data_IF_899576161922
#
_entry.id   IF_899576161922
#
_cell.length_a   1.000
_cell.length_b   1.000
_cell.length_c   1.000
_cell.angle_alpha   90.00
_cell.angle_beta   90.00
_cell.angle_gamma   90.00
#
_symmetry.space_group_name_H-M   'P 1'
#
loop_
_entity.id
_entity.type
_entity.pdbx_description
1 polymer ?
#
# COMPACT_ATOMS: atom_id res chain seq x y z
N UNK A 1 75.01 66.56 45.20
CA UNK A 1 73.33 67.07 44.83
C UNK A 1 72.40 65.54 44.55
N UNK A 2 71.56 65.45 45.54
CA UNK A 2 70.08 64.63 44.83
C UNK A 2 69.60 63.51 43.86
N UNK A 3 69.39 62.08 44.06
CA UNK A 3 68.18 62.22 44.40
C UNK A 3 68.22 60.53 45.10
N UNK A 4 67.72 59.86 46.20
CA UNK A 4 67.33 58.54 46.05
C UNK A 4 66.01 58.63 45.81
N UNK A 5 66.03 57.74 44.73
CA UNK A 5 64.77 56.85 44.70
C UNK A 5 64.46 55.64 45.38
N UNK A 6 63.40 55.54 46.61
CA UNK A 6 63.05 54.84 46.87
C UNK A 6 61.94 53.61 46.28
N UNK A 7 62.32 52.73 45.99
CA UNK A 7 61.16 51.86 45.58
C UNK A 7 60.21 51.20 46.53
N UNK A 8 59.13 51.05 46.63
CA UNK A 8 58.06 50.53 47.87
C UNK A 8 57.86 49.40 47.22
N UNK A 9 58.01 48.31 48.17
CA UNK A 9 57.03 47.08 47.36
C UNK A 9 56.09 46.94 47.85
N UNK A 10 54.91 46.68 46.79
CA UNK A 10 53.85 46.58 46.85
C UNK A 10 53.08 45.64 48.10
N UNK A 11 52.44 45.85 49.07
CA UNK A 11 51.53 45.23 50.10
C UNK A 11 50.61 43.52 49.62
N UNK A 12 50.43 43.19 49.93
CA UNK A 12 49.24 41.37 49.50
C UNK A 12 47.95 42.56 50.04
N UNK A 13 47.84 42.31 48.48
CA UNK A 13 45.81 42.15 48.52
C UNK A 13 45.58 41.16 49.19
N UNK A 14 43.98 41.58 50.45
CA UNK A 14 43.58 40.86 50.85
C UNK A 14 42.60 40.06 49.69
N UNK A 15 43.15 38.71 50.35
CA UNK A 15 42.23 37.93 49.56
C UNK A 15 40.48 38.03 50.19
N UNK A 16 39.29 38.21 49.33
CA UNK A 16 38.22 37.89 49.46
C UNK A 16 38.11 37.17 50.33
N UNK A 17 37.28 36.80 51.34
CA UNK A 17 36.88 35.93 52.06
C UNK A 17 35.58 34.64 51.05
N UNK A 18 35.86 33.54 50.87
CA UNK A 18 35.21 32.85 50.47
C UNK A 18 33.80 32.60 51.17
N UNK A 19 32.78 33.25 50.52
CA UNK A 19 31.54 32.77 50.92
C UNK A 19 30.97 32.08 51.08
N UNK A 20 31.17 31.47 52.08
CA UNK A 20 31.06 29.82 52.09
C UNK A 20 29.31 29.41 51.67
N UNK A 21 28.65 30.80 52.18
CA UNK A 21 27.21 30.70 51.97
C UNK A 21 26.88 30.66 50.99
N UNK A 22 27.52 30.98 49.72
CA UNK A 22 27.18 31.22 48.19
C UNK A 22 27.59 29.46 48.12
N UNK A 23 28.23 28.87 48.17
CA UNK A 23 28.84 27.95 47.57
C UNK A 23 27.53 26.69 48.56
N UNK A 24 27.52 26.86 49.51
CA UNK A 24 26.70 26.20 50.04
C UNK A 24 25.37 26.33 49.58
N UNK A 25 24.58 27.02 49.16
CA UNK A 25 23.51 27.38 48.56
C UNK A 25 23.13 27.09 47.36
N UNK A 26 24.70 27.03 46.38
CA UNK A 26 24.47 26.52 45.02
C UNK A 26 24.55 24.82 44.98
N UNK A 27 25.46 23.98 46.45
CA UNK A 27 25.54 23.21 46.68
C UNK A 27 23.87 22.38 46.52
N UNK A 28 23.41 23.07 47.81
CA UNK A 28 21.65 22.84 48.09
C UNK A 28 20.20 22.84 46.95
N UNK A 29 21.23 23.78 45.94
CA UNK A 29 20.26 24.18 44.91
C UNK A 29 20.45 23.04 43.70
N UNK A 30 22.15 22.41 43.68
CA UNK A 30 22.00 21.58 42.70
C UNK A 30 21.77 19.72 43.36
N UNK A 31 21.81 19.74 44.74
CA UNK A 31 21.14 18.79 45.28
C UNK A 31 19.65 18.34 45.43
N UNK A 32 18.98 19.73 45.75
CA UNK A 32 17.63 19.83 45.08
C UNK A 32 17.02 19.74 43.88
N UNK A 33 17.73 20.37 42.82
CA UNK A 33 17.29 20.00 41.54
C UNK A 33 17.90 18.34 41.07
N UNK A 34 18.79 17.76 41.67
CA UNK A 34 19.14 16.51 41.65
C UNK A 34 18.51 15.75 42.06
N UNK A 35 17.96 15.88 43.03
CA UNK A 35 17.11 15.33 44.47
C UNK A 35 15.80 15.66 43.47
N UNK A 36 15.18 16.12 43.41
CA UNK A 36 14.01 16.62 42.07
C UNK A 36 13.94 15.64 40.79
N UNK A 37 15.23 15.69 40.04
CA UNK A 37 15.01 14.91 39.02
C UNK A 37 15.25 13.07 39.15
N UNK A 38 15.57 12.73 39.99
CA UNK A 38 15.69 11.54 40.82
C UNK A 38 14.59 11.08 41.35
N UNK A 39 13.55 11.97 41.71
CA UNK A 39 12.44 11.71 42.26
C UNK A 39 11.08 12.24 41.73
N UNK A 40 11.59 13.20 40.68
CA UNK A 40 9.91 13.71 39.84
C UNK A 40 9.85 12.45 39.21
N UNK A 41 8.88 11.46 39.39
CA UNK A 41 8.29 10.04 38.73
C UNK A 41 7.19 11.35 37.30
N UNK A 42 7.91 10.78 36.04
CA UNK A 42 6.54 10.97 35.32
C UNK A 42 5.24 10.29 35.81
N UNK A 43 4.17 11.66 35.72
CA UNK A 43 2.45 11.34 36.42
C UNK A 43 2.21 10.14 35.42
N UNK A 44 1.68 9.32 36.03
CA UNK A 44 0.69 7.93 35.27
C UNK A 44 0.25 8.72 34.66
N UNK A 45 -0.46 8.65 33.48
CA UNK A 45 -1.68 9.15 32.66
C UNK A 45 -2.64 8.18 33.12
N UNK A 46 -3.88 8.91 33.38
CA UNK A 46 -4.96 7.74 33.09
C UNK A 46 -5.39 7.14 31.63
N UNK A 47 -5.25 5.98 31.71
CA UNK A 47 -6.30 5.24 30.13
C UNK A 47 -7.38 5.99 29.85
N UNK A 48 -7.40 6.07 28.35
CA UNK A 48 -7.93 6.67 27.33
C UNK A 48 -9.55 5.82 28.05
N UNK A 49 -10.50 6.79 27.87
CA UNK A 49 -12.11 6.34 28.01
C UNK A 49 -12.59 6.49 26.61
N UNK A 50 -12.51 5.02 25.89
CA UNK A 50 -12.61 4.62 24.63
C UNK A 50 -14.25 4.25 24.42
N UNK A 51 -15.37 4.22 23.70
CA UNK A 51 -15.97 3.39 22.98
C UNK A 51 -15.91 2.37 22.49
N UNK A 52 -16.09 1.07 22.63
CA UNK A 52 -15.79 0.13 22.30
C UNK A 52 -17.14 -0.86 21.64
N UNK A 53 -18.54 -0.42 21.42
CA UNK A 53 -19.67 -0.68 21.51
C UNK A 53 -19.60 -1.56 20.05
N UNK A 54 -19.14 -0.27 19.18
CA UNK A 54 -18.83 -1.13 17.51
C UNK A 54 -17.40 -1.28 17.01
N UNK A 55 -17.02 -1.70 18.46
CA UNK A 55 -15.29 -2.09 17.41
C UNK A 55 -15.11 -3.65 17.77
N UNK A 56 -14.86 -3.99 16.59
CA UNK A 56 -13.81 -5.62 16.31
C UNK A 56 -13.55 -6.27 17.84
N UNK A 57 -14.10 -7.14 18.38
CA UNK A 57 -13.69 -8.16 19.61
C UNK A 57 -12.30 -8.23 19.50
N UNK A 58 -11.69 -8.48 18.45
CA UNK A 58 -9.72 -8.82 18.17
C UNK A 58 -9.19 -7.14 18.88
N UNK A 59 -9.32 -6.84 18.47
CA UNK A 59 -9.39 -5.51 18.67
C UNK A 59 -9.45 -5.15 20.30
N UNK A 60 -10.70 -5.13 20.60
CA UNK A 60 -11.28 -4.77 21.96
C UNK A 60 -10.18 -5.99 22.93
N UNK A 61 -9.96 -6.99 22.56
CA UNK A 61 -8.82 -7.73 22.90
C UNK A 61 -7.19 -7.39 23.12
N UNK A 62 -7.01 -6.62 22.27
CA UNK A 62 -5.89 -6.39 22.04
C UNK A 62 -5.62 -5.00 22.67
N UNK A 63 -6.57 -4.09 22.68
CA UNK A 63 -6.69 -3.25 23.69
C UNK A 63 -6.71 -3.38 25.79
N UNK A 64 -7.62 -4.64 26.18
CA UNK A 64 -8.03 -5.14 27.20
C UNK A 64 -6.32 -5.71 27.69
N UNK A 65 -6.02 -6.44 26.58
CA UNK A 65 -4.08 -6.92 27.03
C UNK A 65 -3.26 -6.09 27.31
N UNK A 66 -3.28 -4.55 26.46
CA UNK A 66 -2.32 -3.86 26.72
C UNK A 66 -2.49 -3.04 28.14
N UNK A 67 -3.82 -2.65 28.09
CA UNK A 67 -4.51 -2.08 29.59
C UNK A 67 -4.37 -2.47 31.01
N UNK A 68 -4.17 -4.03 30.77
CA UNK A 68 -3.99 -5.20 31.89
C UNK A 68 -2.09 -4.80 31.88
N UNK A 69 -1.66 -4.55 30.96
CA UNK A 69 0.38 -4.56 31.06
C UNK A 69 0.40 -3.47 31.57
N UNK A 70 -0.10 -2.52 31.00
CA UNK A 70 -0.07 -0.62 32.33
C UNK A 70 -0.60 -1.07 33.37
N UNK A 71 -1.61 -1.54 34.01
CA UNK A 71 -2.30 -1.49 35.26
C UNK A 71 -0.99 -2.36 36.14
N UNK A 72 -0.06 -3.21 35.54
CA UNK A 72 0.93 -4.02 36.39
C UNK A 72 1.71 -3.33 36.05
N UNK A 73 2.78 -2.67 35.02
CA UNK A 73 3.75 -1.77 34.87
C UNK A 73 3.34 -0.39 34.95
N UNK A 74 2.81 0.53 34.65
CA UNK A 74 2.16 1.88 34.66
C UNK A 74 3.70 2.77 34.05
N UNK A 75 5.04 2.34 34.10
CA UNK A 75 5.78 3.13 33.66
C UNK A 75 6.41 2.27 32.36
N UNK A 76 5.55 1.50 31.85
CA UNK A 76 6.24 0.46 30.75
C UNK A 76 5.53 1.64 29.72
N UNK A 77 6.70 2.07 28.65
CA UNK A 77 6.95 2.98 27.84
C UNK A 77 6.31 1.76 26.74
N UNK A 78 6.89 0.87 26.61
CA UNK A 78 6.55 -0.60 25.66
C UNK A 78 4.86 -0.87 25.28
N UNK A 79 4.49 -0.64 26.43
CA UNK A 79 3.18 -0.91 27.15
C UNK A 79 2.20 0.16 26.71
N UNK A 80 2.47 1.11 26.79
CA UNK A 80 1.71 2.25 26.03
C UNK A 80 2.11 2.38 24.28
N UNK A 81 3.19 2.42 24.23
CA UNK A 81 3.24 2.41 22.87
C UNK A 81 2.34 1.46 22.24
N UNK A 82 2.41 0.08 22.27
CA UNK A 82 1.52 -0.92 21.97
C UNK A 82 0.20 -0.39 21.98
N UNK A 83 -1.02 0.03 23.37
CA UNK A 83 -1.80 0.62 23.33
C UNK A 83 -2.33 1.45 22.07
N UNK A 84 -1.29 2.65 22.41
CA UNK A 84 -0.99 4.08 21.23
C UNK A 84 -1.25 3.48 19.71
N UNK A 85 -0.52 2.28 19.57
CA UNK A 85 -0.27 1.67 18.16
C UNK A 85 -1.94 1.38 17.94
N UNK A 86 -2.26 0.31 18.76
CA UNK A 86 -3.72 -0.09 18.62
C UNK A 86 -4.76 0.80 18.36
N UNK A 87 -4.58 1.76 19.33
CA UNK A 87 -5.87 2.43 18.97
C UNK A 87 -5.71 3.38 17.52
N UNK A 88 -4.62 4.03 17.52
CA UNK A 88 -4.45 4.80 15.84
C UNK A 88 -4.23 3.97 14.60
N UNK A 89 -3.89 2.86 14.43
CA UNK A 89 -4.07 1.77 13.30
C UNK A 89 -5.88 1.52 13.05
N UNK A 90 -6.26 1.43 14.42
CA UNK A 90 -7.87 1.31 14.41
C UNK A 90 -8.84 2.46 14.43
N UNK A 91 -8.01 3.44 13.96
CA UNK A 91 -9.25 4.57 13.52
C UNK A 91 -8.92 5.53 14.58
N UNK A 92 -8.85 4.85 15.70
CA UNK A 92 -9.18 5.87 17.48
C UNK A 92 -7.75 6.62 17.45
N UNK A 93 -7.84 7.42 16.51
CA UNK A 93 -6.53 8.56 16.89
C UNK A 93 -6.21 9.36 17.88
N UNK A 94 -6.95 10.27 18.50
CA UNK A 94 -6.42 11.18 19.37
C UNK A 94 -5.86 9.85 20.74
N UNK A 95 -6.93 8.99 21.18
CA UNK A 95 -6.09 8.05 22.55
C UNK A 95 -4.60 7.94 21.70
N UNK A 96 -5.14 7.06 20.40
CA UNK A 96 -3.82 6.33 20.03
C UNK A 96 -2.47 7.71 20.45
N UNK A 97 -2.41 8.98 19.88
CA UNK A 97 -1.86 9.82 19.70
C UNK A 97 -1.05 9.88 21.39
N UNK A 98 -1.92 10.18 22.15
CA UNK A 98 -1.98 10.15 23.71
C UNK A 98 -1.13 9.17 24.56
N UNK A 99 -1.45 7.92 23.79
CA UNK A 99 -0.66 6.77 24.44
C UNK A 99 0.96 6.92 23.74
N UNK A 100 0.97 7.59 22.77
CA UNK A 100 2.57 7.15 22.06
C UNK A 100 3.26 8.10 22.21
N UNK A 101 2.76 9.45 22.72
CA UNK A 101 3.30 10.71 22.82
C UNK A 101 3.96 10.46 24.59
N UNK A 102 3.11 9.55 25.71
CA UNK A 102 3.03 9.06 26.82
C UNK A 102 4.32 8.42 26.92
N UNK A 103 4.32 7.20 26.13
CA UNK A 103 5.42 6.57 25.70
C UNK A 103 6.38 7.06 25.70
N UNK A 104 6.79 7.77 24.89
CA UNK A 104 7.86 8.98 24.49
C UNK A 104 8.41 9.61 25.61
N UNK A 105 7.48 9.96 26.58
CA UNK A 105 7.90 10.66 27.74
C UNK A 105 8.22 9.83 28.59
N UNK A 106 7.93 8.43 28.66
CA UNK A 106 8.74 7.61 29.78
C UNK A 106 10.12 7.00 28.79
N UNK A 107 10.14 7.21 27.77
CA UNK A 107 11.67 6.71 26.94
C UNK A 107 11.90 7.20 25.52
N UNK A 108 12.34 8.73 26.24
CA UNK A 108 12.68 9.85 25.43
C UNK A 108 13.88 9.88 24.08
N UNK A 109 14.87 9.00 24.50
CA UNK A 109 16.01 8.28 23.41
C UNK A 109 14.65 7.50 21.91
N UNK A 110 13.74 7.40 22.17
CA UNK A 110 13.23 6.07 21.38
C UNK A 110 12.01 7.02 20.08
N UNK A 111 12.78 7.24 19.51
CA UNK A 111 12.66 8.44 18.44
C UNK A 111 10.84 7.78 17.19
N UNK A 112 10.76 6.68 17.24
CA UNK A 112 9.95 5.62 17.00
C UNK A 112 8.48 5.89 17.29
N UNK A 113 8.85 6.49 18.76
CA UNK A 113 7.26 6.65 19.55
C UNK A 113 6.48 8.10 19.53
N UNK A 114 7.71 9.29 18.80
CA UNK A 114 7.37 9.76 18.18
C UNK A 114 6.58 10.15 16.87
N UNK A 115 7.57 9.13 15.98
CA UNK A 115 7.08 9.00 14.26
C UNK A 115 5.71 8.87 14.52
N UNK A 116 5.14 7.45 15.62
CA UNK A 116 3.88 6.98 15.40
C UNK A 116 3.25 7.91 15.91
N UNK A 117 3.31 9.25 16.84
CA UNK A 117 2.78 9.83 17.40
C UNK A 117 2.25 10.78 16.49
N UNK A 118 2.77 11.41 15.55
CA UNK A 118 3.45 12.56 14.27
C UNK A 118 2.14 11.74 13.55
N UNK A 119 2.55 10.40 13.43
CA UNK A 119 1.34 10.09 11.87
C UNK A 119 0.39 9.55 12.68
N UNK A 120 -0.07 9.25 13.66
CA UNK A 120 -1.17 9.53 14.67
C UNK A 120 -2.24 10.89 13.83
N UNK A 121 -1.64 11.77 14.00
CA UNK A 121 -2.44 13.37 13.07
C UNK A 121 -2.94 13.76 12.00
N UNK A 122 -2.35 12.55 11.30
CA UNK A 122 -3.23 12.80 9.80
C UNK A 122 -3.90 12.04 9.39
N UNK A 123 -4.98 12.49 8.78
CA UNK A 123 -4.84 13.41 7.81
C UNK A 123 -5.17 15.45 8.47
N UNK A 124 -5.60 14.86 9.53
CA UNK A 124 -6.38 15.94 10.14
C UNK A 124 -5.54 17.27 10.79
N UNK A 125 -4.21 17.24 11.34
CA UNK A 125 -3.41 17.81 12.09
C UNK A 125 -2.18 17.93 11.78
N UNK A 126 -2.45 18.08 10.06
CA UNK A 126 -1.02 17.97 9.48
C UNK A 126 0.57 18.70 10.37
N UNK A 127 0.61 20.47 10.59
CA UNK A 127 1.46 21.08 10.95
C UNK A 127 2.05 20.08 12.35
N UNK A 128 1.58 19.85 13.29
CA UNK A 128 1.52 19.20 14.43
C UNK A 128 2.40 17.49 14.09
N UNK A 129 1.74 16.66 12.85
CA UNK A 129 2.34 15.70 12.11
C UNK A 129 3.58 16.22 11.64
N UNK A 130 3.78 17.08 11.17
CA UNK A 130 5.11 17.93 10.50
C UNK A 130 6.20 17.78 11.58
N UNK A 131 6.02 18.47 12.78
CA UNK A 131 6.85 18.90 13.53
C UNK A 131 7.41 18.02 14.43
N UNK A 132 6.01 16.52 15.08
CA UNK A 132 6.87 15.10 15.49
C UNK A 132 7.30 14.73 14.77
N UNK A 133 6.83 14.63 13.31
CA UNK A 133 7.79 13.37 12.16
C UNK A 133 9.34 14.14 12.28
N UNK A 134 8.89 15.56 12.14
CA UNK A 134 11.03 16.13 12.24
C UNK A 134 11.81 15.83 13.37
N UNK A 135 11.19 15.82 13.96
CA UNK A 135 12.21 15.49 15.46
C UNK A 135 12.10 14.33 15.51
N UNK A 136 11.69 12.99 15.45
CA UNK A 136 11.70 11.78 15.33
C UNK A 136 12.99 11.71 13.85
N UNK A 137 12.47 12.20 12.97
CA UNK A 137 13.77 11.91 12.09
C UNK A 137 14.77 12.63 11.86
N UNK A 138 15.19 13.68 13.13
CA UNK A 138 16.42 13.53 13.54
C UNK A 138 16.88 12.58 14.58
N UNK A 139 15.83 12.50 15.15
CA UNK A 139 16.11 11.09 16.25
C UNK A 139 16.40 9.81 15.63
N UNK A 140 16.34 9.29 14.69
CA UNK A 140 15.81 8.45 14.01
C UNK A 140 17.02 8.22 12.53
N UNK A 141 18.11 9.12 12.62
CA UNK A 141 18.93 9.65 11.31
C UNK A 141 19.69 9.06 11.08
N UNK A 142 20.40 8.06 12.04
CA UNK A 142 21.50 6.95 12.32
C UNK A 142 20.99 5.70 11.97
N UNK A 143 19.39 5.43 12.48
CA UNK A 143 18.97 4.11 12.30
C UNK A 143 18.12 3.99 10.41
N UNK A 144 17.62 4.71 10.03
CA UNK A 144 16.93 5.20 8.92
C UNK A 144 16.53 6.10 8.37
N UNK A 145 16.94 6.31 6.78
CA UNK A 145 15.72 7.62 6.18
C UNK A 145 14.15 7.62 6.30
N UNK A 146 13.84 6.89 6.49
CA UNK A 146 12.24 6.20 6.16
C UNK A 146 11.37 7.60 6.83
N UNK A 147 11.77 7.78 8.22
CA UNK A 147 11.15 9.35 8.75
C UNK A 147 10.88 10.35 8.02
N UNK A 148 12.20 10.63 7.57
CA UNK A 148 12.74 12.17 6.72
C UNK A 148 12.39 11.81 5.16
N UNK A 149 12.26 10.59 4.58
CA UNK A 149 11.85 10.61 3.47
C UNK A 149 10.19 10.77 3.31
N UNK A 150 9.18 10.31 4.59
CA UNK A 150 7.93 11.06 4.84
C UNK A 150 7.75 11.67 5.10
N UNK A 151 8.20 12.46 6.01
CA UNK A 151 8.29 13.83 6.31
C UNK A 151 8.35 15.08 4.79
N UNK A 152 8.93 14.38 4.07
CA UNK A 152 9.14 15.40 2.86
C UNK A 152 7.85 14.93 1.67
N UNK A 153 7.36 13.60 1.66
CA UNK A 153 6.57 13.09 1.00
C UNK A 153 4.95 14.15 1.43
N UNK A 154 5.08 13.89 2.73
CA UNK A 154 4.23 14.45 3.43
C UNK A 154 3.75 16.30 3.18
N UNK A 155 4.59 16.99 3.32
CA UNK A 155 5.12 18.17 2.99
C UNK A 155 4.78 18.42 1.27
N UNK A 156 5.12 17.99 0.62
CA UNK A 156 4.99 17.73 -1.33
C UNK A 156 3.36 17.86 -0.89
N UNK A 157 2.73 16.38 -0.73
CA UNK A 157 1.57 16.56 -0.48
C UNK A 157 0.62 17.47 -0.39
N UNK A 158 0.89 18.18 0.76
CA UNK A 158 0.31 19.16 1.46
C UNK A 158 0.61 20.88 0.89
N UNK A 159 1.10 20.21 -0.59
CA UNK A 159 1.71 21.25 -1.50
C UNK A 159 2.62 22.20 -0.83
N UNK A 160 3.66 22.17 -0.14
CA UNK A 160 4.62 22.23 0.41
C UNK A 160 5.80 22.18 -0.10
N UNK A 161 6.03 22.19 -1.45
CA UNK A 161 7.31 21.74 -2.28
C UNK A 161 8.72 22.36 -1.96
N UNK A 162 8.88 23.36 -1.31
CA UNK A 162 9.87 24.26 -0.94
C UNK A 162 10.38 23.87 0.38
N UNK A 163 9.45 23.49 1.98
CA UNK A 163 9.52 22.71 2.77
C UNK A 163 10.22 21.33 2.61
N UNK A 164 9.39 20.60 1.38
CA UNK A 164 10.12 19.21 1.67
C UNK A 164 11.45 19.08 0.25
N UNK A 165 11.97 19.94 -0.16
CA UNK A 165 12.82 20.27 -1.01
C UNK A 165 14.42 19.48 -0.15
N UNK A 166 14.59 20.17 1.10
CA UNK A 166 15.23 20.19 1.57
C UNK A 166 15.72 18.48 2.16
N UNK A 167 14.72 18.13 2.64
CA UNK A 167 14.48 16.98 3.56
C UNK A 167 14.67 15.53 2.22
N UNK A 168 14.15 15.40 0.95
CA UNK A 168 14.77 15.26 0.10
C UNK A 168 15.95 14.93 -0.63
N UNK A 169 16.70 15.90 -0.25
CA UNK A 169 18.18 16.46 -0.71
C UNK A 169 18.77 15.72 0.24
N UNK A 170 18.46 15.93 2.12
CA UNK A 170 18.91 15.15 2.99
C UNK A 170 19.08 13.91 2.90
N UNK A 171 18.26 13.03 2.32
CA UNK A 171 17.91 11.30 2.07
C UNK A 171 19.04 10.81 1.05
N UNK A 172 19.00 11.78 -0.18
CA UNK A 172 20.05 11.88 -1.34
C UNK A 172 21.44 12.09 -0.69
N UNK A 173 21.67 12.80 -0.44
CA UNK A 173 23.08 12.83 0.05
C UNK A 173 23.57 11.76 1.00
N UNK A 174 22.91 11.30 2.34
CA UNK A 174 23.00 10.48 2.99
C UNK A 174 23.26 8.90 2.16
N UNK A 175 22.32 8.26 1.25
CA UNK A 175 21.80 7.78 0.34
C UNK A 175 21.33 7.96 -1.74
N UNK A 176 22.72 7.93 -1.89
CA UNK A 176 22.83 8.29 -3.15
C UNK A 176 21.85 7.35 -4.14
N UNK A 177 21.55 7.47 -4.83
CA UNK A 177 20.82 6.92 -5.86
C UNK A 177 18.81 6.50 -4.81
N UNK A 178 18.45 6.75 -4.01
CA UNK A 178 17.86 6.32 -3.62
C UNK A 178 16.49 7.04 -4.59
N UNK A 179 15.43 6.33 -4.94
CA UNK A 179 14.74 6.02 -6.17
C UNK A 179 13.79 6.81 -5.81
N UNK A 180 12.84 6.82 -4.18
CA UNK A 180 12.09 7.43 -3.73
C UNK A 180 12.37 9.42 -3.56
N UNK A 181 13.44 9.47 -3.16
CA UNK A 181 14.11 10.84 -3.04
C UNK A 181 14.07 11.63 -4.02
N UNK A 182 14.74 10.55 -5.61
CA UNK A 182 14.85 11.36 -6.77
C UNK A 182 13.33 11.64 -7.18
N UNK A 183 12.32 10.73 -7.40
CA UNK A 183 11.07 11.10 -7.50
C UNK A 183 10.72 12.00 -6.92
N UNK A 184 10.93 12.74 -5.51
CA UNK A 184 10.19 13.97 -5.27
C UNK A 184 11.20 14.67 -5.41
N UNK A 185 12.33 14.74 -5.45
CA UNK A 185 12.97 16.07 -6.18
C UNK A 185 12.85 16.28 -7.46
N UNK A 186 12.44 15.38 -7.89
CA UNK A 186 11.84 15.54 -9.66
C UNK A 186 10.55 16.43 -10.21
N UNK A 187 9.94 15.74 -9.05
CA UNK A 187 8.44 16.47 -8.72
C UNK A 187 8.77 17.86 -8.16
N UNK A 188 9.19 18.16 -6.97
CA UNK A 188 9.77 19.59 -7.06
C UNK A 188 10.50 20.58 -7.50
N UNK A 189 11.00 19.77 -8.66
CA UNK A 189 11.90 21.22 -9.78
C UNK A 189 10.92 20.94 -10.88
N UNK A 190 9.72 20.10 -11.13
CA UNK A 190 8.90 20.44 -12.09
C UNK A 190 8.20 21.29 -11.57
N UNK A 191 7.57 21.22 -10.30
CA UNK A 191 6.68 22.09 -9.54
C UNK A 191 7.03 23.80 -9.97
N UNK A 192 8.24 23.94 -9.85
CA UNK A 192 9.08 24.86 -9.36
C UNK A 192 9.33 25.93 -10.90
N UNK A 193 8.76 24.56 -11.73
CA UNK A 193 9.59 25.21 -13.30
C UNK A 193 10.84 24.71 -13.98
N UNK A 194 11.47 24.04 -13.40
CA UNK A 194 12.57 23.81 -13.96
C UNK A 194 12.79 21.68 -14.00
N UNK A 195 12.37 22.40 -15.77
CA UNK A 195 12.00 20.78 -16.28
C UNK A 195 13.67 20.17 -16.32
N UNK A 196 14.46 20.86 -16.83
CA UNK A 196 15.74 20.00 -17.12
C UNK A 196 15.75 19.10 -16.28
N UNK A 197 16.13 20.02 -15.13
CA UNK A 197 16.68 18.94 -13.75
C UNK A 197 15.73 18.57 -12.99
N UNK A 198 14.10 18.22 -13.42
CA UNK A 198 12.57 17.32 -13.34
C UNK A 198 13.45 16.38 -14.12
N UNK A 199 13.65 16.07 -15.74
CA UNK A 199 14.47 15.23 -16.50
C UNK A 199 15.22 14.45 -15.74
N UNK A 200 16.20 15.06 -15.49
CA UNK A 200 17.44 14.63 -14.65
C UNK A 200 17.06 13.84 -13.61
N UNK A 201 16.60 13.92 -12.78
CA UNK A 201 16.06 13.73 -11.46
C UNK A 201 14.53 11.97 -11.92
N UNK A 202 14.28 12.29 -12.85
CA UNK A 202 13.11 11.14 -13.08
C UNK A 202 13.60 9.78 -13.93
N UNK A 203 14.71 10.29 -14.75
CA UNK A 203 15.82 9.37 -15.58
C UNK A 203 16.41 8.52 -15.06
N UNK A 204 17.13 8.66 -13.18
CA UNK A 204 18.04 8.20 -12.50
C UNK A 204 17.02 7.04 -11.59
N UNK A 205 15.28 7.05 -12.01
CA UNK A 205 14.45 6.02 -10.95
C UNK A 205 13.82 5.67 -11.75
N UNK A 206 14.30 5.18 -12.90
CA UNK A 206 13.40 5.11 -14.03
C UNK A 206 13.34 3.15 -13.81
N UNK A 207 14.18 2.55 -13.31
CA UNK A 207 14.88 1.47 -13.11
C UNK A 207 14.22 0.53 -11.97
N UNK A 208 14.08 1.36 -11.29
CA UNK A 208 13.56 0.88 -9.61
C UNK A 208 12.37 1.11 -9.70
N UNK A 209 12.14 -0.41 -8.71
CA UNK A 209 10.27 -1.21 -8.99
C UNK A 209 9.39 -0.01 -8.32
N UNK A 210 9.64 0.74 -7.36
CA UNK A 210 8.96 1.73 -6.63
C UNK A 210 8.73 2.91 -7.13
N UNK A 211 9.23 3.28 -8.41
CA UNK A 211 9.00 4.75 -8.87
C UNK A 211 9.41 4.24 -10.54
N UNK A 212 9.53 3.31 -11.11
CA UNK A 212 9.66 3.18 -12.90
C UNK A 212 8.10 3.60 -13.34
N UNK A 213 6.72 3.56 -13.24
CA UNK A 213 5.70 3.92 -13.59
C UNK A 213 5.59 5.49 -13.62
N UNK A 214 5.65 5.76 -12.10
CA UNK A 214 5.64 7.08 -11.40
C UNK A 214 6.22 7.87 -12.79
N UNK A 215 7.86 7.51 -12.84
CA UNK A 215 8.84 8.22 -13.47
C UNK A 215 8.78 8.36 -14.58
N UNK A 216 8.56 7.26 -15.61
CA UNK A 216 7.88 7.19 -16.83
C UNK A 216 6.75 7.92 -16.94
N UNK A 217 6.15 8.32 -16.47
CA UNK A 217 4.32 8.90 -16.18
C UNK A 217 4.91 10.41 -16.61
N UNK A 218 5.79 10.48 -15.61
CA UNK A 218 6.18 12.13 -15.28
C UNK A 218 7.36 12.45 -16.73
N UNK A 219 8.05 11.77 -16.98
CA UNK A 219 8.99 12.10 -17.89
C UNK A 219 8.08 11.73 -19.28
N UNK A 220 7.42 11.25 -20.01
CA UNK A 220 6.51 11.17 -21.01
C UNK A 220 5.67 12.46 -20.86
N UNK A 221 5.10 13.52 -19.74
CA UNK A 221 4.50 14.68 -19.55
C UNK A 221 5.22 15.90 -20.50
N UNK A 222 6.52 15.50 -19.28
CA UNK A 222 7.68 16.54 -19.67
C UNK A 222 8.39 16.65 -21.07
N UNK A 223 8.10 15.80 -21.76
CA UNK A 223 8.85 15.69 -23.28
C UNK A 223 7.65 16.31 -24.12
N UNK A 224 6.44 16.14 -23.68
CA UNK A 224 5.20 16.41 -24.65
C UNK A 224 5.06 17.68 -24.10
N UNK A 225 5.24 18.69 -23.24
CA UNK A 225 5.33 19.85 -23.05
C UNK A 225 6.80 20.60 -23.84
N UNK A 226 7.61 19.97 -23.76
CA UNK A 226 8.98 20.56 -24.85
C UNK A 226 9.12 20.10 -25.91
N UNK A 227 8.19 19.41 -26.69
CA UNK A 227 7.25 19.14 -27.72
C UNK A 227 8.39 18.03 -28.67
N UNK A 228 8.98 16.80 -28.12
CA UNK A 228 9.65 15.79 -28.44
C UNK A 228 9.07 14.78 -28.01
N UNK A 229 7.64 14.25 -28.84
CA UNK A 229 6.50 13.52 -29.08
C UNK A 229 7.08 12.20 -29.36
N UNK A 230 8.50 12.10 -30.03
CA UNK A 230 8.30 10.41 -30.04
C UNK A 230 9.58 9.72 -28.93
N UNK A 231 10.10 11.07 -27.63
CA UNK A 231 10.44 10.73 -26.62
C UNK A 231 9.00 10.60 -25.61
N UNK A 232 8.25 11.17 -25.83
CA UNK A 232 7.13 11.28 -24.65
C UNK A 232 6.06 9.81 -25.15
N UNK A 233 6.33 9.34 -26.29
CA UNK A 233 6.08 8.15 -26.88
C UNK A 233 6.20 7.02 -26.27
N UNK A 234 7.53 6.94 -26.55
CA UNK A 234 8.50 5.52 -25.85
C UNK A 234 8.11 5.78 -24.18
N UNK A 235 8.32 6.82 -23.50
CA UNK A 235 7.79 6.75 -22.42
C UNK A 235 6.55 6.73 -21.64
N UNK A 236 5.59 6.94 -22.34
CA UNK A 236 4.49 6.69 -22.09
C UNK A 236 4.58 5.13 -22.13
N UNK A 237 4.34 4.80 -23.45
CA UNK A 237 4.68 2.77 -23.84
C UNK A 237 5.29 2.13 -22.75
N UNK A 238 6.52 2.68 -22.46
CA UNK A 238 6.70 1.98 -20.96
C UNK A 238 6.35 1.90 -19.51
N UNK A 239 5.84 3.24 -19.50
CA UNK A 239 4.52 3.73 -18.26
C UNK A 239 3.50 2.62 -18.47
N UNK A 240 2.76 2.41 -19.68
CA UNK A 240 1.32 1.58 -19.86
C UNK A 240 2.01 -0.16 -19.19
N UNK A 241 3.29 -0.48 -20.21
CA UNK A 241 3.73 -2.20 -20.07
C UNK A 241 3.91 -2.12 -18.60
N UNK A 242 3.78 -1.02 -17.69
CA UNK A 242 4.07 -1.45 -16.29
C UNK A 242 2.51 -1.33 -15.54
N UNK A 243 2.20 -2.40 -14.50
CA UNK A 243 0.91 -1.90 -14.37
C UNK A 243 0.80 -1.12 -12.95
N UNK A 244 1.71 -1.69 -12.23
CA UNK A 244 2.22 -0.61 -10.74
C UNK A 244 3.25 -0.66 -10.02
N UNK A 245 3.25 0.17 -9.39
CA UNK A 245 4.72 0.47 -8.57
C UNK A 245 4.74 -0.32 -7.16
N UNK A 246 6.21 -1.12 -7.45
CA UNK A 246 6.08 -1.75 -5.90
C UNK A 246 6.38 -0.47 -4.85
N UNK A 247 4.95 -1.08 -3.69
CA UNK A 247 5.09 -0.09 -2.60
C UNK A 247 6.38 -0.42 -2.06
N UNK A 248 6.74 0.79 -1.80
CA UNK A 248 7.67 1.15 -0.49
C UNK A 248 7.91 0.95 0.66
N UNK A 249 8.42 -0.12 1.44
CA UNK A 249 8.01 -0.47 3.07
C UNK A 249 8.75 0.54 3.86
N UNK A 250 8.08 1.05 4.62
CA UNK A 250 8.74 1.70 5.67
C UNK A 250 8.94 0.64 6.56
N UNK A 251 10.37 0.82 6.94
CA UNK A 251 10.35 -0.40 8.10
C UNK A 251 9.70 -0.20 9.86
N UNK A 252 9.70 1.05 9.77
CA UNK A 252 9.05 1.51 11.20
C UNK A 252 7.13 1.12 10.91
N UNK A 253 6.34 1.18 9.61
CA UNK A 253 5.53 0.75 9.34
C UNK A 253 5.46 -0.81 9.18
N UNK A 254 6.17 -1.50 9.00
CA UNK A 254 6.24 -2.92 9.16
C UNK A 254 5.97 -3.40 10.55
N UNK A 255 6.41 -2.95 11.38
CA UNK A 255 6.52 -3.08 13.16
C UNK A 255 5.17 -2.73 13.36
N UNK A 256 3.95 -2.07 13.32
CA UNK A 256 3.03 -1.10 13.07
C UNK A 256 2.22 -2.47 12.76
N UNK A 257 1.99 -3.14 10.93
CA UNK A 257 1.14 -3.97 10.94
C UNK A 257 0.83 -5.12 11.45
N UNK A 258 1.15 -5.80 12.17
CA UNK A 258 0.53 -7.20 13.10
C UNK A 258 -0.61 -6.17 14.36
N UNK A 259 -0.80 -4.71 14.43
CA UNK A 259 -1.45 -4.26 15.42
C UNK A 259 -2.93 -3.96 14.49
N UNK A 260 -2.84 -3.96 12.98
CA UNK A 260 -4.39 -3.58 12.23
C UNK A 260 -5.02 -4.78 12.13
N UNK A 261 -6.08 -4.67 12.94
CA UNK A 261 -6.92 -5.82 13.56
C UNK A 261 -8.27 -5.51 12.91
N UNK A 262 -8.40 -7.11 13.07
CA UNK A 262 -10.25 -7.05 12.35
C UNK A 262 -10.20 -7.32 11.10
N UNK A 263 -12.12 -7.91 11.12
CA UNK A 263 -11.97 -8.09 9.80
C UNK A 263 -12.12 -6.93 8.63
N UNK A 264 -12.26 -5.81 9.12
CA UNK A 264 -11.59 -4.57 7.57
C UNK A 264 -10.25 -4.39 7.12
N UNK A 265 -9.53 -4.46 8.32
CA UNK A 265 -8.46 -4.49 7.94
C UNK A 265 -7.44 -5.81 7.22
N UNK A 266 -7.84 -7.23 7.91
CA UNK A 266 -7.39 -8.13 6.92
C UNK A 266 -7.73 -8.13 6.05
N UNK A 267 -9.31 -8.00 5.88
CA UNK A 267 -9.96 -8.18 4.44
C UNK A 267 -8.93 -7.22 3.05
N UNK A 268 -8.90 -5.79 3.43
CA UNK A 268 -8.28 -4.69 3.10
C UNK A 268 -6.80 -5.08 2.46
N UNK A 269 -6.58 -6.06 3.73
CA UNK A 269 -4.81 -6.55 3.30
C UNK A 269 -4.55 -7.67 2.62
N UNK A 270 -6.16 -8.69 2.46
CA UNK A 270 -6.08 -9.77 1.69
C UNK A 270 -6.53 -9.41 0.10
N UNK A 271 -7.59 -8.36 0.32
CA UNK A 271 -7.88 -7.59 -0.93
C UNK A 271 -6.91 -6.93 -2.19
N UNK A 272 -5.57 -6.57 -1.42
CA UNK A 272 -4.19 -5.99 -1.71
C UNK A 272 -3.32 -7.12 -2.68
N UNK A 273 -3.21 -8.58 -1.39
CA UNK A 273 -2.67 -9.49 -1.79
C UNK A 273 -3.27 -9.73 -3.21
N UNK A 274 -4.27 -9.96 -3.03
CA UNK A 274 -5.33 -10.74 -4.57
C UNK A 274 -5.46 -10.01 -5.96
N UNK A 275 -5.46 -8.71 -5.59
CA UNK A 275 -5.20 -7.58 -6.63
C UNK A 275 -3.40 -7.89 -7.37
N UNK A 276 -2.79 -7.98 -6.79
CA UNK A 276 -1.12 -8.20 -6.91
C UNK A 276 -0.85 -9.75 -7.20
N UNK A 277 -1.71 -10.55 -7.82
CA UNK A 277 -2.02 -11.81 -7.56
C UNK A 277 -0.47 -12.40 -7.00
N UNK A 278 -0.72 -11.96 -5.74
CA UNK A 278 0.21 -12.81 -4.79
C UNK A 278 -0.10 -13.88 -4.05
N UNK A 279 -1.14 -14.80 -4.48
CA UNK A 279 -2.22 -16.20 -4.08
C UNK A 279 -1.51 -16.57 -2.86
N UNK A 280 -0.37 -16.74 -2.93
CA UNK A 280 0.74 -17.66 -2.32
C UNK A 280 0.71 -16.59 -0.71
N UNK A 281 0.73 -15.59 -0.68
CA UNK A 281 0.53 -14.74 0.25
C UNK A 281 -0.71 -14.43 1.20
N UNK A 282 -1.53 -14.64 -0.06
CA UNK A 282 -3.19 -13.95 0.36
C UNK A 282 -3.45 -15.25 1.18
N UNK A 283 -3.29 -16.65 0.55
CA UNK A 283 -4.04 -17.78 1.21
C UNK A 283 -3.91 -17.72 2.75
N UNK A 284 -3.00 -17.99 3.69
CA UNK A 284 -2.70 -18.19 4.93
C UNK A 284 -3.94 -17.22 5.75
N UNK A 285 -3.81 -15.85 5.24
CA UNK A 285 -4.45 -14.90 5.49
C UNK A 285 -6.33 -14.75 5.24
N UNK A 286 -6.08 -15.28 4.11
CA UNK A 286 -7.70 -15.40 3.84
C UNK A 286 -8.65 -16.54 4.73
N UNK A 287 -7.85 -17.88 4.93
CA UNK A 287 -7.93 -18.88 5.82
C UNK A 287 -8.20 -18.33 7.27
N UNK A 288 -7.33 -17.64 7.71
CA UNK A 288 -7.12 -16.86 8.68
C UNK A 288 -8.87 -16.27 9.29
N UNK A 289 -8.84 -15.23 8.31
CA UNK A 289 -10.15 -14.72 8.03
C UNK A 289 -11.30 -15.47 8.06
N UNK A 290 -11.15 -16.19 7.36
CA UNK A 290 -12.89 -17.69 7.06
C UNK A 290 -12.82 -18.52 8.85
N UNK A 291 -11.77 -19.14 8.95
CA UNK A 291 -11.48 -19.23 10.69
C UNK A 291 -12.32 -18.38 11.51
N UNK A 292 -11.90 -17.04 11.68
CA UNK A 292 -12.07 -15.66 12.74
C UNK A 292 -13.27 -15.11 12.12
N UNK A 293 -13.98 -15.16 11.18
CA UNK A 293 -14.81 -14.53 10.08
C UNK A 293 -15.80 -15.20 9.25
N UNK A 294 -16.53 -16.62 9.92
CA UNK A 294 -17.40 -17.16 8.73
C UNK A 294 -17.92 -17.23 7.67
N UNK A 295 -18.58 -15.75 7.76
CA UNK A 295 -19.33 -14.95 7.32
C UNK A 295 -19.46 -13.73 6.19
N UNK A 296 -18.23 -13.40 6.20
CA UNK A 296 -18.00 -12.34 4.60
C UNK A 296 -17.92 -13.50 3.84
N UNK A 297 -18.78 -13.43 3.38
CA UNK A 297 -18.91 -13.55 1.73
C UNK A 297 -17.37 -13.43 0.56
N UNK A 298 -17.01 -12.36 1.05
CA UNK A 298 -15.51 -12.10 -0.28
C UNK A 298 -14.93 -12.72 0.42
N UNK A 299 -14.49 -13.24 1.71
CA UNK A 299 -13.35 -13.66 2.07
C UNK A 299 -13.13 -15.76 1.17
N UNK A 300 -14.57 -15.85 1.18
CA UNK A 300 -15.10 -17.79 0.50
C UNK A 300 -14.61 -17.03 -1.10
N UNK A 301 -14.84 -15.99 -1.58
CA UNK A 301 -14.69 -15.72 -3.26
C UNK A 301 -12.98 -15.56 -3.10
N UNK A 302 -12.17 -15.20 -2.41
CA UNK A 302 -10.37 -14.78 -3.07
C UNK A 302 -10.72 -16.06 -2.20
N UNK A 303 -11.09 -17.17 -1.54
CA UNK A 303 -10.70 -19.12 -1.31
C UNK A 303 -10.44 -19.45 -2.54
N UNK A 304 -11.79 -18.99 -2.99
CA UNK A 304 -12.80 -19.75 -4.04
C UNK A 304 -11.58 -19.64 -5.45
N UNK A 305 -10.97 -18.17 -5.67
CA UNK A 305 -9.94 -17.69 -6.89
C UNK A 305 -8.72 -18.07 -6.61
N UNK A 306 -8.03 -18.48 -5.22
CA UNK A 306 -6.80 -18.90 -5.03
C UNK A 306 -7.05 -20.22 -5.26
N UNK A 307 -7.84 -21.37 -5.15
CA UNK A 307 -8.39 -22.94 -5.68
C UNK A 307 -8.45 -23.21 -7.19
N UNK A 308 -9.13 -22.06 -7.65
CA UNK A 308 -9.15 -22.19 -9.01
C UNK A 308 -7.94 -21.64 -9.80
N UNK A 309 -7.15 -21.16 -9.23
CA UNK A 309 -5.06 -20.73 -9.64
C UNK A 309 -4.78 -22.02 -9.59
N UNK A 310 -4.73 -23.08 -8.37
CA UNK A 310 -3.87 -24.00 -8.25
C UNK A 310 -4.69 -25.37 -8.38
N UNK A 311 -5.77 -24.87 -9.62
CA UNK A 311 -6.69 -26.08 -9.86
C UNK A 311 -7.26 -26.92 -9.85
N UNK A 312 -7.19 -26.93 -8.35
CA UNK A 312 -8.55 -27.25 -7.50
C UNK A 312 -10.36 -26.96 -7.57
N UNK A 313 -10.39 -27.42 -8.38
CA UNK A 313 -12.00 -27.13 -8.38
C UNK A 313 -13.16 -27.42 -8.02
N UNK A 314 -12.76 -28.74 -7.29
CA UNK A 314 -13.90 -28.87 -6.60
C UNK A 314 -13.60 -28.21 -5.01
N UNK A 315 -13.01 -27.99 -4.25
CA UNK A 315 -12.71 -27.15 -3.31
C UNK A 315 -12.75 -25.73 -3.42
N UNK A 316 -12.82 -25.51 -5.15
CA UNK A 316 -13.18 -23.51 -4.99
C UNK A 316 -14.53 -23.81 -5.30
N UNK A 317 -15.43 -25.34 -5.89
CA UNK A 317 -16.88 -24.96 -5.81
C UNK A 317 -17.25 -25.10 -4.42
N UNK A 318 -16.80 -25.52 -3.51
CA UNK A 318 -17.29 -25.35 -2.20
C UNK A 318 -17.44 -24.15 -1.49
N UNK A 319 -16.11 -23.66 -1.54
CA UNK A 319 -16.08 -22.32 -1.21
C UNK A 319 -16.72 -21.33 -1.72
N UNK A 320 -16.72 -21.21 -3.27
CA UNK A 320 -17.67 -20.30 -4.21
C UNK A 320 -19.20 -20.54 -3.78
N UNK A 321 -19.93 -21.99 -3.26
CA UNK A 321 -21.32 -21.97 -2.66
C UNK A 321 -21.50 -20.89 -1.90
N UNK A 322 -20.55 -21.52 -0.99
CA UNK A 322 -20.63 -21.10 0.32
C UNK A 322 -20.72 -19.47 0.47
N UNK A 323 -19.59 -18.48 -0.39
CA UNK A 323 -19.71 -17.24 -0.79
C UNK A 323 -21.19 -16.71 -1.17
N UNK A 324 -21.52 -17.33 -2.24
CA UNK A 324 -23.16 -17.23 -2.76
C UNK A 324 -24.50 -17.50 -2.08
N UNK A 325 -24.41 -18.40 -0.61
CA UNK A 325 -24.76 -18.63 0.23
C UNK A 325 -24.97 -17.49 1.20
N UNK A 326 -24.15 -17.07 1.48
CA UNK A 326 -23.87 -15.54 2.30
C UNK A 326 -24.13 -14.11 1.67
N UNK A 327 -23.71 -14.00 0.12
CA UNK A 327 -24.35 -13.04 -0.56
C UNK A 327 -24.38 -13.50 -2.06
N UNK A 328 -26.41 -14.08 -2.32
CA UNK A 328 -26.80 -14.21 -2.97
C UNK A 328 -26.90 -13.18 -4.50
N UNK A 329 -26.44 -12.04 -4.25
CA UNK A 329 -26.28 -10.78 -5.05
C UNK A 329 -24.99 -10.39 -5.20
N UNK A 330 -24.04 -11.44 -4.98
CA UNK A 330 -22.25 -11.40 -5.40
C UNK A 330 -22.33 -11.82 -7.07
N UNK A 331 -22.10 -10.51 -8.13
CA UNK A 331 -21.80 -11.39 -9.75
C UNK A 331 -21.14 -12.17 -9.07
N UNK A 332 -19.32 -11.60 -9.05
CA UNK A 332 -18.33 -11.86 -8.69
C UNK A 332 -18.54 -13.67 -7.82
N UNK A 333 -19.14 -14.01 -6.89
CA UNK A 333 -19.02 -15.36 -6.73
C UNK A 333 -19.84 -16.11 -7.62
N UNK A 334 -21.10 -15.83 -8.46
CA UNK A 334 -21.52 -15.96 -9.96
C UNK A 334 -20.62 -16.44 -10.81
N UNK A 335 -19.61 -15.40 -11.20
CA UNK A 335 -18.61 -15.58 -12.32
C UNK A 335 -17.69 -16.62 -12.02
N UNK A 336 -17.17 -16.92 -10.58
CA UNK A 336 -16.12 -17.44 -10.11
C UNK A 336 -16.59 -19.12 -9.99
N UNK A 337 -18.03 -18.93 -9.21
CA UNK A 337 -18.80 -20.55 -9.26
C UNK A 337 -19.00 -21.21 -10.92
N UNK A 338 -19.21 -19.99 -11.84
CA UNK A 338 -19.28 -21.08 -12.91
C UNK A 338 -18.47 -21.30 -13.56
N UNK A 339 -17.24 -20.68 -13.73
CA UNK A 339 -15.85 -21.09 -13.92
C UNK A 339 -15.41 -22.17 -13.22
N UNK A 340 -15.36 -22.40 -11.75
CA UNK A 340 -15.54 -23.85 -11.54
C UNK A 340 -16.07 -25.12 -11.82
N UNK A 341 -17.30 -24.94 -12.43
CA UNK A 341 -18.15 -25.83 -12.89
C UNK A 341 -18.12 -26.15 -14.36
N UNK A 342 -17.40 -25.05 -14.62
CA UNK A 342 -16.80 -24.91 -15.99
C UNK A 342 -15.63 -26.08 -16.47
N UNK A 343 -14.67 -25.59 -15.55
CA UNK A 343 -13.32 -26.75 -15.65
C UNK A 343 -13.80 -27.76 -14.81
N UNK A 344 -14.24 -28.13 -13.89
CA UNK A 344 -15.14 -29.80 -13.62
C UNK A 344 -16.04 -30.49 -15.03
N UNK A 345 -16.43 -29.55 -16.20
CA UNK A 345 -17.22 -29.95 -17.44
C UNK A 345 -18.85 -30.15 -16.48
N UNK A 346 -18.87 -29.60 -15.65
CA UNK A 346 -20.76 -29.52 -14.83
C UNK A 346 -21.02 -28.33 -16.06
N UNK A 347 -21.15 -28.11 -17.62
CA UNK A 347 -21.30 -27.00 -18.49
C UNK A 347 -22.88 -27.01 -18.04
N UNK A 348 -23.65 -27.60 -18.08
CA UNK A 348 -25.26 -26.93 -17.93
C UNK A 348 -25.20 -25.80 -16.59
N UNK A 349 -25.07 -26.48 -15.62
CA UNK A 349 -24.94 -25.80 -14.05
C UNK A 349 -24.27 -24.34 -14.13
N UNK A 350 -22.83 -23.87 -14.93
CA UNK A 350 -22.22 -23.20 -15.31
C UNK A 350 -23.10 -22.48 -16.09
N UNK A 351 -23.60 -22.26 -17.03
CA UNK A 351 -24.36 -21.71 -18.05
C UNK A 351 -25.63 -21.18 -17.03
N UNK A 352 -26.25 -21.66 -16.25
CA UNK A 352 -27.48 -21.19 -15.27
C UNK A 352 -26.48 -19.61 -14.09
N UNK A 353 -25.17 -20.23 -13.78
CA UNK A 353 -24.73 -19.13 -12.82
C UNK A 353 -24.17 -18.06 -14.34
N UNK A 354 -23.70 -18.15 -14.97
CA UNK A 354 -23.19 -17.09 -15.93
C UNK A 354 -24.32 -16.23 -16.43
N UNK A 355 -25.16 -16.96 -16.88
CA UNK A 355 -26.68 -16.03 -16.94
C UNK A 355 -27.15 -15.25 -15.92
N UNK A 356 -27.35 -15.92 -14.50
CA UNK A 356 -27.71 -14.99 -13.56
C UNK A 356 -26.51 -13.63 -13.50
N UNK A 357 -25.50 -14.17 -13.47
CA UNK A 357 -24.15 -13.39 -13.32
C UNK A 357 -24.56 -11.54 -14.50
N UNK A 358 -24.87 -11.93 -16.13
CA UNK A 358 -25.20 -11.67 -17.05
C UNK A 358 -26.43 -10.40 -16.50
N UNK A 359 -27.70 -11.49 -16.20
CA UNK A 359 -28.50 -10.98 -16.14
C UNK A 359 -28.22 -9.77 -14.57
N UNK A 360 -28.01 -9.36 -13.64
CA UNK A 360 -27.44 -8.37 -12.98
C UNK A 360 -26.13 -7.76 -13.48
N UNK A 361 -25.48 -8.03 -14.38
CA UNK A 361 -24.29 -6.95 -15.35
C UNK A 361 -24.20 -7.22 -16.72
N UNK A 362 -24.67 -6.73 -17.36
CA UNK A 362 -24.82 -6.86 -18.82
C UNK A 362 -23.70 -6.80 -19.49
N UNK A 363 -22.83 -5.91 -18.85
CA UNK A 363 -21.43 -5.42 -19.04
C UNK A 363 -20.13 -6.51 -19.01
N UNK A 364 -20.45 -7.82 -18.72
CA UNK A 364 -19.40 -8.37 -18.26
C UNK A 364 -18.64 -9.63 -19.17
N UNK A 365 -17.78 -8.98 -19.93
CA UNK A 365 -17.59 -9.52 -20.96
C UNK A 365 -17.07 -11.33 -20.72
N UNK A 366 -16.35 -11.07 -19.60
CA UNK A 366 -15.65 -12.63 -18.53
C UNK A 366 -17.03 -13.56 -18.63
N UNK A 367 -18.00 -13.05 -18.42
CA UNK A 367 -19.29 -14.08 -18.13
C UNK A 367 -19.33 -14.54 -19.96
N UNK A 368 -20.04 -13.77 -20.41
CA UNK A 368 -20.24 -14.09 -21.95
C UNK A 368 -19.04 -14.81 -22.46
N UNK A 369 -17.85 -14.82 -22.29
CA UNK A 369 -17.04 -15.53 -22.67
C UNK A 369 -17.23 -17.48 -21.89
N UNK A 370 -16.88 -17.29 -20.71
CA UNK A 370 -17.01 -17.93 -19.96
C UNK A 370 -18.57 -18.87 -20.22
N UNK A 371 -19.28 -18.50 -20.76
CA UNK A 371 -20.89 -18.84 -21.29
C UNK A 371 -20.67 -19.33 -22.63
N UNK A 372 -19.74 -18.95 -23.59
CA UNK A 372 -19.52 -19.42 -24.97
C UNK A 372 -18.92 -20.77 -24.86
N UNK A 373 -17.70 -20.55 -24.12
CA UNK A 373 -16.50 -22.07 -23.39
C UNK A 373 -18.14 -23.15 -23.37
N UNK A 374 -18.59 -22.68 -22.41
CA UNK A 374 -19.83 -23.71 -21.65
C UNK A 374 -20.51 -24.08 -23.09
N UNK A 375 -21.26 -23.66 -23.74
CA UNK A 375 -22.04 -23.79 -24.67
C UNK A 375 -21.63 -24.79 -26.06
N UNK A 376 -20.32 -23.52 -25.81
CA UNK A 376 -19.26 -24.83 -27.09
C UNK A 376 -18.53 -26.30 -27.01
N UNK A 377 -18.57 -26.67 -25.50
CA UNK A 377 -18.71 -27.99 -24.96
C UNK A 377 -19.49 -28.81 -25.09
N UNK A 378 -21.00 -28.18 -24.79
CA UNK A 378 -22.06 -28.97 -24.88
C UNK A 378 -22.57 -29.14 -27.07
N UNK A 379 -21.69 -28.46 -27.01
CA UNK A 379 -22.24 -28.69 -29.01
C UNK A 379 -23.21 -27.63 -29.09
N UNK A 380 -23.36 -27.03 -28.38
CA UNK A 380 -24.68 -25.93 -28.40
C UNK A 380 -24.13 -24.77 -29.28
N UNK A 381 -24.05 -24.71 -31.12
CA UNK A 381 -23.13 -23.75 -31.84
C UNK A 381 -23.78 -22.34 -31.92
N UNK A 382 -25.34 -22.27 -32.14
CA UNK A 382 -25.43 -20.84 -31.92
C UNK A 382 -25.68 -20.34 -30.88
N UNK A 383 -26.13 -20.71 -29.30
CA UNK A 383 -25.30 -20.28 -28.26
C UNK A 383 -24.11 -19.66 -27.70
N UNK A 384 -23.38 -20.49 -28.47
CA UNK A 384 -21.90 -20.79 -28.69
C UNK A 384 -21.11 -18.89 -28.94
N UNK A 385 -21.73 -18.79 -30.59
CA UNK A 385 -21.44 -17.68 -31.43
C UNK A 385 -21.99 -16.60 -30.79
N UNK A 386 -23.54 -16.98 -30.40
CA UNK A 386 -23.91 -15.18 -29.83
C UNK A 386 -22.91 -14.79 -28.75
N UNK A 387 -23.10 -15.83 -27.76
CA UNK A 387 -21.87 -15.23 -26.40
C UNK A 387 -20.97 -15.04 -26.87
N UNK A 388 -20.11 -15.66 -28.01
CA UNK A 388 -18.57 -14.79 -28.02
C UNK A 388 -18.65 -13.54 -29.35
N UNK A 389 -19.94 -13.57 -30.06
CA UNK A 389 -19.83 -12.06 -30.26
C UNK A 389 -20.10 -10.99 -29.52
N UNK A 390 -21.19 -11.22 -28.55
CA UNK A 390 -21.23 -10.50 -26.88
C UNK A 390 -19.77 -10.45 -26.71
N UNK A 391 -18.92 -11.19 -26.42
CA UNK A 391 -17.89 -11.02 -25.44
C UNK A 391 -17.16 -9.91 -26.55
N UNK A 392 -17.08 -10.26 -27.60
CA UNK A 392 -15.92 -9.10 -28.48
C UNK A 392 -16.67 -8.00 -29.06
N UNK A 393 -17.84 -7.49 -28.86
CA UNK A 393 -18.25 -6.45 -28.05
C UNK A 393 -18.26 -5.77 -27.67
N UNK A 394 -17.97 -5.89 -26.44
CA UNK A 394 -17.97 -5.45 -24.91
C UNK A 394 -16.07 -5.73 -24.99
N UNK A 395 -15.33 -6.73 -25.34
CA UNK A 395 -13.79 -6.43 -25.13
C UNK A 395 -13.46 -6.98 -26.50
N UNK A 396 -13.18 -5.82 -27.63
CA UNK A 396 -12.41 -6.50 -28.44
C UNK A 396 -11.10 -6.99 -28.83
N UNK A 397 -10.30 -6.88 -28.39
CA UNK A 397 -8.76 -6.92 -27.70
C UNK A 397 -8.66 -8.81 -27.11
N UNK A 398 -10.05 -9.98 -26.94
CA UNK A 398 -9.89 -11.40 -26.36
C UNK A 398 -9.48 -11.78 -27.76
N UNK A 399 -8.08 -12.14 -28.06
CA UNK A 399 -8.08 -13.22 -29.15
C UNK A 399 -8.63 -14.44 -29.02
N UNK A 400 -8.63 -14.84 -28.10
CA UNK A 400 -9.71 -16.42 -27.61
C UNK A 400 -10.94 -16.44 -28.01
N UNK A 401 -11.53 -15.15 -27.86
CA UNK A 401 -12.59 -14.95 -28.38
C UNK A 401 -12.95 -15.10 -29.86
N UNK A 402 -11.89 -14.71 -30.77
CA UNK A 402 -12.16 -14.61 -32.22
C UNK A 402 -11.47 -16.50 -32.78
N UNK A 403 -10.63 -16.74 -31.65
CA UNK A 403 -10.66 -18.26 -32.16
C UNK A 403 -11.71 -19.10 -31.84
N UNK A 404 -12.70 -19.27 -30.74
CA UNK A 404 -13.59 -20.12 -30.35
C UNK A 404 -14.92 -19.22 -31.47
N UNK A 405 -15.06 -18.25 -31.75
CA UNK A 405 -16.25 -17.24 -32.84
C UNK A 405 -16.03 -18.16 -33.86
N UNK A 406 -14.53 -17.86 -34.39
CA UNK A 406 -14.25 -18.84 -35.79
C UNK A 406 -14.08 -20.26 -36.00
N UNK A 407 -14.21 -21.01 -35.08
CA UNK A 407 -14.26 -22.65 -35.04
C UNK A 407 -16.03 -23.09 -34.43
N UNK A 408 -16.52 -21.87 -34.25
CA UNK A 408 -18.33 -22.21 -34.20
C UNK A 408 -18.69 -22.00 -35.66
N UNK A 409 -18.00 -21.33 -36.08
CA UNK A 409 -18.47 -20.81 -37.73
C UNK A 409 -17.76 -21.72 -38.63
N UNK A 410 -16.71 -22.41 -38.52
CA UNK A 410 -16.14 -23.55 -39.06
C UNK A 410 -17.28 -24.95 -38.57
N UNK A 411 -17.22 -25.18 -37.42
CA UNK A 411 -18.52 -26.49 -37.41
C UNK A 411 -19.62 -25.85 -37.95
N UNK A 412 -20.21 -24.80 -37.87
CA UNK A 412 -21.46 -24.76 -38.61
C UNK A 412 -21.33 -24.68 -40.13
N UNK A 413 -20.00 -25.23 -40.83
CA UNK A 413 -19.94 -24.83 -42.33
C UNK A 413 -19.99 -23.33 -42.58
N UNK A 414 -19.72 -21.89 -41.73
CA UNK A 414 -20.18 -21.08 -42.19
C UNK A 414 -18.04 -20.54 -42.28
N UNK A 415 -17.99 -21.24 -43.67
CA UNK A 415 -16.18 -20.85 -44.07
C UNK A 415 -15.97 -19.02 -43.85
N UNK A 416 -16.80 -18.39 -44.62
CA UNK A 416 -16.59 -16.79 -45.39
C UNK A 416 -16.91 -16.12 -43.77
N UNK A 417 -17.55 -16.35 -42.80
CA UNK A 417 -17.67 -16.13 -41.43
C UNK A 417 -16.50 -16.33 -40.32
N UNK A 418 -16.18 -17.54 -41.15
CA UNK A 418 -14.58 -17.85 -40.03
C UNK A 418 -13.80 -17.35 -40.25
N UNK A 419 -13.40 -17.36 -41.83
CA UNK A 419 -12.47 -16.66 -42.38
C UNK A 419 -11.95 -14.87 -41.92
N UNK A 420 -13.29 -14.46 -41.72
CA UNK A 420 -13.56 -13.11 -41.66
C UNK A 420 -13.05 -12.64 -40.28
N UNK A 421 -13.18 -13.63 -39.51
CA UNK A 421 -13.40 -13.66 -38.04
C UNK A 421 -11.88 -13.46 -37.88
N UNK A 422 -11.34 -14.44 -38.26
CA UNK A 422 -9.69 -14.94 -38.25
C UNK A 422 -8.96 -13.51 -38.42
N UNK A 423 -9.26 -13.00 -39.51
CA UNK A 423 -8.29 -12.02 -39.95
C UNK A 423 -8.42 -10.35 -38.95
N UNK A 424 -10.15 -10.34 -38.70
CA UNK A 424 -10.11 -9.55 -37.12
C UNK A 424 -9.39 -9.55 -36.23
N UNK A 425 -9.20 -11.41 -35.06
CA UNK A 425 -8.41 -11.82 -34.52
C UNK A 425 -6.78 -11.02 -34.90
N UNK A 426 -6.16 -11.97 -36.06
CA UNK A 426 -4.48 -11.21 -36.25
C UNK A 426 -4.43 -9.62 -36.50
N UNK A 427 -5.96 -8.94 -36.55
CA UNK A 427 -5.66 -7.65 -36.46
C UNK A 427 -5.23 -7.15 -35.48
N UNK A 428 -5.58 -7.40 -34.11
CA UNK A 428 -5.62 -7.36 -32.99
C UNK A 428 -4.53 -8.28 -32.21
N UNK A 429 -4.50 -9.59 -32.72
CA UNK A 429 -3.04 -10.42 -32.37
C UNK A 429 -2.34 -10.96 -33.35
N UNK A 430 -1.72 -10.14 -34.14
CA UNK A 430 -0.82 -10.58 -35.39
C UNK A 430 -0.11 -12.18 -35.24
N UNK A 431 0.33 -12.08 -34.04
CA UNK A 431 1.58 -13.25 -34.05
C UNK A 431 0.55 -14.74 -33.09
N UNK A 432 -0.68 -14.17 -32.97
CA UNK A 432 -1.27 -15.36 -32.16
C UNK A 432 -1.58 -16.51 -32.85
N UNK A 433 -0.93 -17.74 -32.58
CA UNK A 433 -0.36 -19.38 -33.10
C UNK A 433 -1.91 -19.92 -33.50
N UNK A 434 -2.59 -19.57 -32.95
CA UNK A 434 -4.04 -20.59 -33.37
C UNK A 434 -4.33 -19.69 -34.23
N UNK A 435 -4.61 -18.43 -34.28
CA UNK A 435 -5.31 -17.73 -35.64
C UNK A 435 -4.94 -17.75 -36.68
N UNK A 436 -3.37 -17.88 -36.64
CA UNK A 436 -2.42 -18.02 -38.02
C UNK A 436 -2.42 -19.82 -38.10
N UNK A 437 -2.71 -20.42 -37.61
CA UNK A 437 -3.05 -22.38 -38.14
C UNK A 437 -4.59 -22.12 -38.60
N UNK A 438 -5.55 -21.12 -37.70
CA UNK A 438 -6.87 -21.66 -38.63
C UNK A 438 -6.46 -20.93 -40.27
N UNK A 439 -5.73 -19.51 -40.16
CA UNK A 439 -5.56 -18.55 -41.55
C UNK A 439 -4.96 -19.73 -42.68
N UNK A 440 -4.23 -20.44 -42.53
CA UNK A 440 -3.37 -21.27 -43.19
C UNK A 440 -4.26 -22.46 -43.61
N UNK A 441 -5.18 -22.87 -42.66
CA UNK A 441 -5.93 -24.11 -43.06
C UNK A 441 -6.99 -23.55 -43.94
N UNK A 442 -7.69 -22.45 -44.26
CA UNK A 442 -8.19 -21.86 -45.53
C UNK A 442 -7.35 -22.08 -46.93
N UNK A 443 -6.33 -21.16 -46.38
CA UNK A 443 -5.35 -21.08 -47.81
C UNK A 443 -4.56 -22.34 -48.69
N UNK A 444 -4.80 -23.50 -47.79
CA UNK A 444 -4.46 -25.14 -47.99
C UNK A 444 -5.20 -25.74 -49.03
N UNK A 445 -6.58 -25.50 -48.83
CA UNK A 445 -7.73 -25.90 -49.82
C UNK A 445 -8.48 -25.14 -50.98
N UNK A 446 -7.68 -26.14 -52.07
CA UNK A 446 -8.28 -25.17 -53.49
C UNK A 446 -9.77 -25.54 -53.75
#
# INVERSE_FOLDING_TARGET
>A
MSARSTKANPSPTPTSPVNWGIITAVILLFIGTLAWMLTSRIPVMELPRVDLSEIDPMIINQIQQAEGKIKQDPSSASAWAVLGITYWVNEMKEPGGRCLAHAFLLEPKQGRWLYYEGLSFLPDRIPEAVERIRIAADMLEKQHFAPRLRLANILAEDGQMEAAKPHYQHVLERYPGNPMALLGLGRVSQASGNEDQAVAYFEQCTQARETRKAAHTALANLYLRQGSIEASENAQQLADAIEMDDEWEDPFLSLVKPYRLGQTAWMDSAGSLMRRGQLQQARPLVEKIIQTYPDISKAHIYMGKILLAEKNHSDAEAALRKAFKLDPQSVEAMVQLGVSLLWQNKHAEAIDFFNQAIEKSPDLAEAYYNLALSHSSLGQIEPAKTAFAHTLRLNPGIAEAYVGLATMFIQNKELSNALKTVRKGLEVAPNHPQLLSLLQGFEIKP
#
